data_IF_367175230323
#
_entry.id   IF_367175230323
#
_cell.length_a   1.000
_cell.length_b   1.000
_cell.length_c   1.000
_cell.angle_alpha   90.00
_cell.angle_beta   90.00
_cell.angle_gamma   90.00
#
_symmetry.space_group_name_H-M   'P 1'
#
loop_
_entity.id
_entity.type
_entity.pdbx_description
1 polymer ?
#
# COMPACT_ATOMS: atom_id res chain seq x y z
N UNK A 1 9.50 25.39 3.74
CA UNK A 1 8.14 25.58 4.55
C UNK A 1 6.74 26.70 4.33
N UNK A 2 5.83 26.36 3.84
CA UNK A 2 4.58 27.03 3.87
C UNK A 2 3.26 26.09 3.41
N UNK A 3 3.38 25.04 2.78
CA UNK A 3 1.98 25.04 1.91
C UNK A 3 1.43 23.55 3.36
N UNK A 4 2.01 23.03 4.16
CA UNK A 4 1.49 21.81 4.53
C UNK A 4 0.88 22.45 5.52
N UNK A 5 1.56 23.94 6.37
CA UNK A 5 1.19 24.78 7.38
C UNK A 5 -0.39 24.86 7.32
N UNK A 6 -0.62 25.21 6.24
CA UNK A 6 -2.22 26.30 5.61
C UNK A 6 -3.01 25.40 5.25
N UNK A 7 -2.59 24.04 4.99
CA UNK A 7 -3.67 23.05 4.22
C UNK A 7 -4.55 22.09 5.19
N UNK A 8 -3.85 21.87 6.80
CA UNK A 8 -4.40 20.82 7.24
C UNK A 8 -6.01 21.95 8.25
N UNK A 9 -5.36 23.24 8.66
CA UNK A 9 -6.20 24.24 8.82
C UNK A 9 -7.57 24.44 8.23
N UNK A 10 -7.19 24.30 6.59
CA UNK A 10 -8.20 24.43 5.75
C UNK A 10 -9.18 23.62 5.33
N UNK A 11 -8.54 22.40 5.31
CA UNK A 11 -9.79 21.43 5.57
C UNK A 11 -10.65 21.01 6.69
N UNK A 12 -9.64 21.57 8.19
CA UNK A 12 -10.63 21.38 9.04
C UNK A 12 -12.14 22.39 9.34
N UNK A 13 -11.10 23.59 8.70
CA UNK A 13 -12.41 24.53 8.49
C UNK A 13 -13.85 24.04 7.43
N UNK A 14 -13.01 23.30 6.50
CA UNK A 14 -14.26 23.33 5.34
C UNK A 14 -15.28 22.10 6.04
N UNK A 15 -14.00 20.96 6.98
CA UNK A 15 -15.00 20.15 7.35
C UNK A 15 -16.25 20.58 8.11
N UNK A 16 -15.75 21.82 8.70
CA UNK A 16 -16.87 22.05 9.81
C UNK A 16 -17.70 23.13 9.21
N UNK A 17 -17.71 23.71 8.13
CA UNK A 17 -18.46 24.59 7.43
C UNK A 17 -19.47 23.72 6.58
N UNK A 18 -19.19 22.35 6.02
CA UNK A 18 -19.95 21.62 5.05
C UNK A 18 -21.19 21.35 5.58
N UNK A 19 -22.33 21.01 5.00
CA UNK A 19 -23.38 20.71 4.92
C UNK A 19 -23.21 19.13 5.63
N UNK A 20 -24.40 18.53 6.55
CA UNK A 20 -24.32 17.30 6.85
C UNK A 20 -25.30 16.40 5.57
N UNK A 21 -25.49 17.09 4.82
CA UNK A 21 -26.42 16.39 3.62
C UNK A 21 -24.88 15.59 2.39
N UNK A 22 -23.76 16.43 2.61
CA UNK A 22 -22.84 16.15 1.49
C UNK A 22 -21.76 14.76 2.47
N UNK A 23 -22.47 13.64 2.52
CA UNK A 23 -21.61 12.40 3.30
C UNK A 23 -21.07 11.99 2.76
N UNK A 24 -20.73 12.37 1.56
CA UNK A 24 -19.21 11.56 1.00
C UNK A 24 -18.02 12.41 0.66
N UNK A 25 -18.20 13.74 1.06
CA UNK A 25 -17.49 14.49 0.70
C UNK A 25 -17.09 14.67 2.18
N UNK A 26 -18.04 14.59 3.30
CA UNK A 26 -17.09 14.66 4.36
C UNK A 26 -16.25 13.43 4.47
N UNK A 27 -16.62 12.48 3.93
CA UNK A 27 -16.22 11.17 4.08
C UNK A 27 -14.58 11.49 3.61
N UNK A 28 -14.23 12.08 2.33
CA UNK A 28 -13.37 12.87 1.59
C UNK A 28 -12.37 13.72 2.57
N UNK A 29 -12.93 14.57 2.97
CA UNK A 29 -12.35 15.33 3.69
C UNK A 29 -11.45 14.67 5.29
N UNK A 30 -12.52 13.92 5.78
CA UNK A 30 -12.13 12.72 6.98
C UNK A 30 -10.67 12.13 6.66
N UNK A 31 -11.08 11.16 5.92
CA UNK A 31 -9.90 10.75 4.79
C UNK A 31 -8.41 11.42 4.84
N UNK A 32 -8.56 12.68 4.03
CA UNK A 32 -7.38 13.60 3.48
C UNK A 32 -6.66 13.82 5.04
N UNK A 33 -7.65 14.54 5.96
CA UNK A 33 -6.97 14.59 7.06
C UNK A 33 -6.12 13.64 7.89
N UNK A 34 -6.94 12.47 8.34
CA UNK A 34 -6.02 11.44 8.63
C UNK A 34 -4.86 11.11 7.71
N UNK A 35 -4.94 10.62 6.57
CA UNK A 35 -3.85 11.23 5.99
C UNK A 35 -2.55 11.94 5.98
N UNK A 36 -3.01 13.23 6.62
CA UNK A 36 -1.90 14.53 6.81
C UNK A 36 -1.70 14.28 8.12
N UNK A 37 -2.46 13.78 9.40
CA UNK A 37 -2.21 13.85 10.50
C UNK A 37 -1.09 12.47 10.51
N UNK A 38 -1.24 11.70 9.54
CA UNK A 38 -0.51 10.26 9.54
C UNK A 38 0.69 10.65 9.26
N UNK A 39 1.25 11.08 8.62
CA UNK A 39 2.42 11.93 7.71
C UNK A 39 2.81 11.50 6.54
N UNK A 40 1.25 10.56 5.91
CA UNK A 40 1.39 10.01 4.78
C UNK A 40 1.72 11.14 3.33
N UNK A 41 1.29 11.97 3.36
CA UNK A 41 1.08 12.92 2.09
C UNK A 41 2.20 12.85 1.44
N UNK A 42 3.61 13.03 2.04
CA UNK A 42 4.79 12.84 1.90
C UNK A 42 5.21 11.29 0.58
N UNK A 43 4.52 10.26 0.93
CA UNK A 43 4.75 9.11 -0.33
C UNK A 43 4.96 9.03 -1.75
N UNK A 44 4.21 10.38 -1.79
CA UNK A 44 4.22 10.22 -3.44
C UNK A 44 5.07 10.86 -4.54
N UNK A 45 6.39 12.09 -3.74
CA UNK A 45 7.06 12.23 -5.03
C UNK A 45 8.50 12.19 -4.34
N UNK A 46 9.21 12.34 -3.69
CA UNK A 46 10.35 12.16 -2.94
C UNK A 46 10.85 10.53 -2.75
N UNK A 47 10.04 9.63 -2.56
CA UNK A 47 10.41 8.18 -2.66
C UNK A 47 10.72 7.73 -4.15
N UNK A 48 10.13 8.28 -5.16
CA UNK A 48 10.68 7.82 -6.27
C UNK A 48 12.10 7.41 -6.75
N UNK A 49 12.79 8.41 -5.92
CA UNK A 49 14.64 8.13 -6.30
C UNK A 49 15.44 7.53 -4.68
N UNK A 50 16.08 6.59 -5.18
CA UNK A 50 16.92 6.04 -4.47
C UNK A 50 18.00 6.52 -4.00
N UNK A 51 18.36 7.28 -2.76
CA UNK A 51 19.91 7.90 -2.21
C UNK A 51 20.73 6.93 -2.40
N UNK A 52 21.87 6.46 -3.31
CA UNK A 52 22.55 5.54 -3.27
C UNK A 52 23.77 5.85 -2.09
N UNK A 53 23.68 7.32 -1.72
CA UNK A 53 24.76 6.81 -1.14
C UNK A 53 24.43 6.96 0.95
N UNK A 54 23.21 6.70 1.33
CA UNK A 54 22.40 6.71 2.34
C UNK A 54 22.15 5.14 2.87
N UNK A 55 22.21 4.05 2.16
CA UNK A 55 21.88 2.78 2.48
C UNK A 55 21.57 2.46 3.40
N UNK A 56 20.24 2.81 2.82
CA UNK A 56 18.61 3.00 3.83
C UNK A 56 18.35 1.19 3.15
N UNK A 57 17.62 0.21 3.95
CA UNK A 57 16.73 -0.88 3.11
C UNK A 57 15.53 -0.49 2.52
N UNK A 58 15.22 -0.97 0.97
CA UNK A 58 14.10 -0.66 0.93
C UNK A 58 13.22 -1.72 0.85
N UNK A 59 12.33 -2.00 1.27
CA UNK A 59 10.93 -2.63 0.48
C UNK A 59 9.64 -2.86 -1.05
N UNK A 60 10.33 -3.86 -1.11
CA UNK A 60 9.73 -3.82 -2.35
C UNK A 60 8.47 -5.18 -2.54
N UNK A 61 7.65 -4.93 -3.05
CA UNK A 61 6.22 -5.86 -3.13
C UNK A 61 5.74 -5.84 -4.75
N UNK A 62 5.67 -7.02 -5.61
CA UNK A 62 5.41 -7.28 -6.97
C UNK A 62 4.33 -7.90 -6.02
N UNK A 63 3.06 -7.53 -7.18
CA UNK A 63 1.71 -8.74 -7.24
C UNK A 63 1.47 -9.27 -8.76
N UNK A 64 1.60 -10.71 -8.48
CA UNK A 64 1.40 -11.65 -9.55
C UNK A 64 0.01 -12.52 -9.62
N UNK A 65 -0.63 -11.73 -10.37
CA UNK A 65 -2.13 -12.48 -10.78
C UNK A 65 -1.78 -13.82 -10.76
N UNK A 66 -2.56 -14.55 -10.64
CA UNK A 66 -2.57 -16.42 -10.79
C UNK A 66 -4.04 -16.23 -11.79
N UNK A 67 -4.26 -16.74 -13.36
CA UNK A 67 -4.87 -16.85 -14.21
C UNK A 67 -5.93 -18.12 -14.38
N UNK A 68 -6.64 -17.87 -13.10
CA UNK A 68 -7.69 -18.99 -12.18
C UNK A 68 -8.52 -19.26 -13.25
N UNK A 69 -8.80 -18.80 -14.17
CA UNK A 69 -10.25 -18.27 -15.33
C UNK A 69 -9.99 -19.16 -16.03
N UNK A 70 -8.20 -19.55 -16.75
CA UNK A 70 -7.91 -20.39 -18.07
C UNK A 70 -7.79 -21.38 -17.42
N UNK A 71 -8.01 -21.78 -16.02
CA UNK A 71 -7.67 -23.44 -15.76
C UNK A 71 -7.87 -23.54 -14.30
N UNK A 72 -9.85 -23.52 -14.70
CA UNK A 72 -10.31 -23.91 -12.64
C UNK A 72 -9.99 -25.49 -12.19
N UNK A 73 -9.29 -26.16 -13.03
CA UNK A 73 -9.29 -27.31 -12.32
C UNK A 73 -7.90 -27.35 -11.75
N UNK A 74 -6.89 -26.86 -11.73
CA UNK A 74 -5.50 -26.70 -11.69
C UNK A 74 -5.31 -25.78 -10.01
N UNK A 75 -5.05 -26.47 -9.08
CA UNK A 75 -4.70 -26.04 -8.02
C UNK A 75 -3.20 -25.42 -7.89
N UNK A 76 -3.45 -24.15 -8.40
CA UNK A 76 -2.11 -23.39 -8.11
C UNK A 76 -1.43 -23.23 -6.50
N UNK A 77 -2.36 -23.01 -5.65
CA UNK A 77 -2.06 -22.88 -4.27
C UNK A 77 -1.34 -23.72 -4.11
N UNK A 78 -2.12 -25.34 -4.50
CA UNK A 78 -1.16 -26.20 -3.32
C UNK A 78 -0.25 -26.32 -4.06
N UNK A 79 0.23 -26.18 -5.62
CA UNK A 79 1.92 -26.51 -6.41
C UNK A 79 2.24 -25.65 -5.73
N UNK A 80 1.83 -24.28 -5.49
CA UNK A 80 3.21 -23.69 -4.72
C UNK A 80 3.60 -23.76 -3.54
N UNK A 81 2.53 -24.18 -2.27
CA UNK A 81 3.00 -24.05 -1.13
C UNK A 81 3.85 -25.48 -0.75
N UNK A 82 3.05 -26.71 -1.68
CA UNK A 82 3.65 -28.16 -1.69
C UNK A 82 3.75 -28.72 -0.24
N UNK A 83 3.87 -29.98 -0.34
CA UNK A 83 3.78 -30.57 1.49
C UNK A 83 4.22 -30.18 2.33
N UNK A 84 3.34 -29.59 3.58
CA UNK A 84 3.56 -29.04 4.48
C UNK A 84 4.33 -27.20 4.00
N UNK A 85 4.17 -27.00 2.75
CA UNK A 85 4.45 -25.68 2.88
C UNK A 85 6.11 -25.50 2.20
N UNK A 86 6.79 -26.86 1.97
CA UNK A 86 8.17 -27.02 2.03
C UNK A 86 8.91 -26.35 0.77
N UNK A 87 7.91 -26.48 -0.66
CA UNK A 87 8.18 -26.02 -1.80
C UNK A 87 8.31 -24.52 -1.67
N UNK A 88 7.19 -23.68 -1.25
CA UNK A 88 7.19 -22.19 -0.85
C UNK A 88 8.80 -21.97 0.36
N UNK A 89 8.69 -22.64 0.89
CA UNK A 89 9.98 -22.29 2.25
C UNK A 89 11.02 -22.19 1.09
N UNK A 90 11.34 -23.33 0.51
CA UNK A 90 12.31 -23.35 -0.45
C UNK A 90 12.82 -22.51 -1.21
N UNK A 91 11.57 -22.27 -2.41
CA UNK A 91 11.49 -21.31 -3.18
C UNK A 91 12.22 -19.90 -2.33
N UNK A 92 11.75 -19.30 -1.09
CA UNK A 92 11.95 -18.37 -0.31
C UNK A 92 13.27 -18.03 -0.55
N UNK A 93 13.57 -19.06 0.05
CA UNK A 93 15.03 -19.07 0.15
C UNK A 93 16.25 -19.40 -0.66
N UNK A 94 15.52 -19.79 -1.86
CA UNK A 94 16.81 -19.74 -2.68
C UNK A 94 16.50 -18.18 -3.95
N UNK A 95 15.28 -17.16 -3.83
CA UNK A 95 15.04 -16.12 -4.44
C UNK A 95 15.41 -14.92 -3.27
N UNK A 96 15.74 -15.21 -1.54
CA UNK A 96 15.68 -14.56 -0.67
C UNK A 96 14.92 -13.54 -0.61
N UNK A 97 13.41 -13.72 -1.38
CA UNK A 97 12.55 -12.86 -0.96
C UNK A 97 11.55 -13.83 0.23
N UNK A 98 10.65 -12.49 0.14
CA UNK A 98 8.98 -13.21 1.16
C UNK A 98 8.13 -13.30 -0.09
N UNK A 99 7.36 -14.56 -0.14
CA UNK A 99 6.44 -15.18 -0.68
C UNK A 99 5.06 -15.25 -0.20
N UNK A 100 4.07 -14.46 -0.49
CA UNK A 100 2.81 -14.79 -0.32
C UNK A 100 2.11 -15.40 -0.80
N UNK A 101 1.19 -16.19 -0.65
CA UNK A 101 -0.10 -16.65 -1.42
C UNK A 101 -1.66 -16.51 -0.87
N UNK A 102 -2.37 -15.78 -1.63
CA UNK A 102 -3.08 -15.23 -0.73
C UNK A 102 -4.49 -15.71 -1.53
#
# INVERSE_FOLDING_TARGET
MGLESKYLPELMAEKDSLDLSFTHTMQLLSIEIEKIQKGESKRNDKENYLDLFSHKNMKLKERVLILVKQDPKFNFVGKILGPQGNTIKRLQKEVGAKISVQ
#
